data_IF_167473464102
#
_entry.id   IF_167473464102
#
_cell.length_a   1.000
_cell.length_b   1.000
_cell.length_c   1.000
_cell.angle_alpha   90.00
_cell.angle_beta   90.00
_cell.angle_gamma   90.00
#
_symmetry.space_group_name_H-M   'P 1'
#
loop_
_entity.id
_entity.type
_entity.pdbx_description
1 polymer ?
#
# COMPACT_ATOMS: atom_id res chain seq x y z
N UNK A 1 -13.36 26.67 17.37
CA UNK A 1 -12.40 25.28 16.80
C UNK A 1 -13.68 24.06 16.82
N UNK A 2 -13.97 24.41 17.76
CA UNK A 2 -15.42 23.43 18.15
C UNK A 2 -16.66 23.50 17.33
N UNK A 3 -17.29 24.53 16.86
CA UNK A 3 -18.35 25.17 16.29
C UNK A 3 -18.30 24.49 15.03
N UNK A 4 -16.56 24.74 14.15
CA UNK A 4 -16.03 24.01 13.31
C UNK A 4 -16.09 23.05 12.90
N UNK A 5 -15.79 21.94 13.54
CA UNK A 5 -15.46 20.53 13.68
C UNK A 5 -17.45 19.69 13.85
N UNK A 6 -18.08 20.94 14.61
CA UNK A 6 -19.59 20.09 14.20
C UNK A 6 -20.11 20.31 12.70
N UNK A 7 -20.06 21.59 12.20
CA UNK A 7 -20.55 21.90 10.52
C UNK A 7 -19.55 21.21 9.72
N UNK A 8 -17.96 20.81 9.90
CA UNK A 8 -17.01 19.86 8.90
C UNK A 8 -17.62 18.89 9.10
N UNK A 9 -18.56 17.79 10.24
CA UNK A 9 -18.96 17.07 10.77
C UNK A 9 -20.67 16.47 10.39
N UNK A 10 -21.27 17.53 10.49
CA UNK A 10 -22.20 17.38 10.57
C UNK A 10 -22.50 17.18 11.74
N UNK A 11 -22.10 17.04 13.05
CA UNK A 11 -22.29 16.76 14.18
C UNK A 11 -23.52 17.63 14.94
N UNK A 12 -24.86 17.91 14.77
CA UNK A 12 -25.99 18.33 15.48
C UNK A 12 -26.55 19.60 15.15
N UNK A 13 -25.29 19.57 13.53
CA UNK A 13 -25.61 20.87 12.16
C UNK A 13 -25.93 20.03 11.32
N UNK A 14 -26.63 20.35 10.42
CA UNK A 14 -26.32 19.94 8.59
C UNK A 14 -24.66 20.49 8.58
N UNK A 15 -23.91 19.33 7.67
CA UNK A 15 -22.70 19.46 7.53
C UNK A 15 -22.37 20.70 5.96
N UNK A 16 -21.46 21.80 6.25
CA UNK A 16 -21.71 22.76 6.19
C UNK A 16 -20.06 23.35 6.04
N UNK A 17 -18.51 23.29 4.64
CA UNK A 17 -17.60 23.48 5.11
C UNK A 17 -17.45 24.69 4.90
N UNK A 18 -18.18 25.65 4.43
CA UNK A 18 -18.13 27.26 4.40
C UNK A 18 -18.05 27.47 5.61
N UNK A 19 -19.07 27.01 6.48
CA UNK A 19 -19.38 27.34 7.53
C UNK A 19 -18.05 27.19 8.68
N UNK A 20 -17.44 25.94 8.49
CA UNK A 20 -16.26 25.30 9.29
C UNK A 20 -15.35 25.76 8.88
N UNK A 21 -14.80 26.62 7.76
CA UNK A 21 -14.21 27.45 7.20
C UNK A 21 -13.80 28.52 8.14
N UNK A 22 -15.06 29.30 8.08
CA UNK A 22 -15.26 30.39 8.54
C UNK A 22 -14.53 30.33 10.26
N UNK A 23 -15.33 29.60 10.85
CA UNK A 23 -15.44 28.75 12.10
C UNK A 23 -13.49 28.75 12.95
N UNK A 24 -13.09 28.00 11.94
CA UNK A 24 -11.35 27.32 11.94
C UNK A 24 -10.77 28.92 11.82
N UNK A 25 -11.46 29.96 10.87
CA UNK A 25 -10.01 30.73 10.72
C UNK A 25 -10.09 31.79 11.87
N UNK A 26 -11.78 32.12 12.29
CA UNK A 26 -11.22 32.66 13.79
C UNK A 26 -10.90 32.10 14.63
N UNK A 27 -10.64 31.21 15.12
CA UNK A 27 -10.27 30.37 16.12
C UNK A 27 -8.19 30.67 15.50
N UNK A 28 -8.01 30.23 14.38
CA UNK A 28 -6.85 30.18 13.64
C UNK A 28 -6.32 31.58 13.63
N UNK A 29 -6.95 32.36 13.96
CA UNK A 29 -5.85 33.78 13.67
C UNK A 29 -5.99 34.06 15.03
N UNK A 30 -6.65 33.86 16.05
CA UNK A 30 -6.45 33.39 17.61
C UNK A 30 -4.73 33.08 18.11
N UNK A 31 -4.47 32.10 16.92
CA UNK A 31 -3.40 31.47 17.46
C UNK A 31 -3.72 30.15 17.92
N UNK A 32 -5.46 29.43 17.87
CA UNK A 32 -5.14 27.96 18.38
C UNK A 32 -4.57 27.14 17.14
N UNK A 33 -3.80 26.27 17.65
CA UNK A 33 -2.92 25.01 16.76
C UNK A 33 -3.43 24.09 16.09
N UNK A 34 -4.77 23.65 17.22
CA UNK A 34 -6.14 22.93 15.92
C UNK A 34 -7.06 23.32 15.08
N UNK A 35 -6.81 25.03 15.17
CA UNK A 35 -7.69 25.29 14.34
C UNK A 35 -6.76 25.59 13.20
N UNK A 36 -6.05 25.81 13.45
CA UNK A 36 -4.88 26.13 12.45
C UNK A 36 -4.55 25.00 11.28
N UNK A 37 -3.82 23.67 11.83
CA UNK A 37 -4.04 22.81 11.39
C UNK A 37 -5.26 22.47 10.78
N UNK A 38 -6.26 22.47 11.25
CA UNK A 38 -7.93 22.17 10.36
C UNK A 38 -7.87 22.98 9.46
N UNK A 39 -7.41 24.49 9.21
CA UNK A 39 -7.92 25.02 8.65
C UNK A 39 -6.77 25.05 7.40
N UNK A 40 -5.77 24.35 7.69
CA UNK A 40 -4.35 23.68 6.62
C UNK A 40 -5.44 22.42 6.05
N UNK A 41 -5.47 21.62 6.56
CA UNK A 41 -6.40 20.22 5.91
C UNK A 41 -7.51 20.77 4.81
N UNK A 42 -8.42 21.65 5.12
CA UNK A 42 -9.33 22.44 4.58
C UNK A 42 -9.11 22.82 3.09
N UNK A 43 -7.32 24.01 3.39
CA UNK A 43 -6.64 24.43 2.11
C UNK A 43 -6.30 23.51 1.13
N UNK A 44 -5.61 22.16 1.65
CA UNK A 44 -5.05 20.91 1.24
C UNK A 44 -6.17 20.31 0.31
N UNK A 45 -7.10 19.80 0.99
CA UNK A 45 -7.92 19.13 0.25
C UNK A 45 -9.37 20.30 -0.75
N UNK A 46 -9.13 21.12 -0.74
CA UNK A 46 -10.10 22.06 -1.36
C UNK A 46 -11.95 22.21 -0.94
N UNK A 47 -11.70 22.10 1.19
CA UNK A 47 -13.00 21.67 1.52
C UNK A 47 -13.70 22.90 1.85
N UNK A 48 -14.65 23.59 1.49
CA UNK A 48 -15.29 24.68 1.81
C UNK A 48 -14.36 26.00 1.13
N UNK A 49 -13.28 25.80 0.94
CA UNK A 49 -12.20 26.49 0.08
C UNK A 49 -11.48 26.12 -1.27
N UNK A 50 -11.33 26.92 -2.01
CA UNK A 50 -10.49 26.58 -3.32
C UNK A 50 -9.08 25.63 -3.00
N UNK A 51 -9.05 24.77 -3.36
CA UNK A 51 -7.80 24.00 -2.71
C UNK A 51 -6.46 24.99 -2.99
N UNK A 52 -5.40 25.01 -2.15
CA UNK A 52 -4.74 26.72 -1.86
C UNK A 52 -3.49 25.46 -1.01
N UNK A 53 -2.08 24.65 -1.87
CA UNK A 53 -1.45 24.36 -1.13
C UNK A 53 -0.68 25.61 -0.33
N UNK A 54 -0.03 26.51 -0.95
CA UNK A 54 0.65 27.62 -0.47
C UNK A 54 -0.09 27.63 0.95
N UNK A 55 -1.42 28.29 1.35
CA UNK A 55 -2.48 27.96 2.23
C UNK A 55 -2.39 27.38 3.21
N UNK A 56 -2.00 26.03 2.89
CA UNK A 56 -1.86 24.86 3.37
C UNK A 56 -1.11 24.80 4.20
N UNK A 57 0.49 25.00 3.47
CA UNK A 57 1.68 25.35 4.26
C UNK A 57 1.71 26.20 5.10
N UNK A 58 1.41 27.39 5.12
CA UNK A 58 1.38 28.36 5.89
C UNK A 58 0.63 28.30 7.20
N UNK A 59 -0.29 27.90 7.12
CA UNK A 59 -1.74 27.33 8.33
C UNK A 59 -1.17 26.01 9.25
N UNK A 60 -0.17 24.88 8.07
CA UNK A 60 0.36 23.85 8.72
C UNK A 60 1.58 24.60 9.47
N UNK A 61 2.29 25.56 9.48
CA UNK A 61 3.97 26.21 9.88
C UNK A 61 3.03 26.86 10.97
N UNK A 62 2.14 27.38 10.92
CA UNK A 62 1.75 28.02 12.25
C UNK A 62 1.12 27.34 13.46
N UNK A 63 1.16 26.23 13.19
CA UNK A 63 0.14 25.35 13.89
C UNK A 63 1.59 24.37 14.32
N UNK A 64 2.53 23.49 13.71
CA UNK A 64 3.56 23.08 13.64
C UNK A 64 4.66 23.96 14.91
N UNK A 65 4.97 25.25 14.65
CA UNK A 65 5.79 26.38 15.15
C UNK A 65 5.19 25.75 16.60
N UNK A 66 3.96 25.81 17.15
CA UNK A 66 2.99 25.60 17.89
C UNK A 66 3.50 24.22 18.85
N UNK A 67 4.21 23.28 18.14
CA UNK A 67 4.66 21.88 18.62
C UNK A 67 3.29 20.78 17.91
N UNK A 68 2.36 21.39 17.06
CA UNK A 68 1.45 20.59 16.68
C UNK A 68 1.86 19.24 16.30
N UNK A 69 1.77 18.33 16.44
CA UNK A 69 2.73 16.85 15.82
C UNK A 69 2.16 16.31 14.47
N UNK A 70 0.90 16.51 14.16
CA UNK A 70 0.21 15.78 13.28
C UNK A 70 0.49 17.26 12.03
N UNK A 71 0.38 18.82 12.44
CA UNK A 71 1.25 19.65 11.17
C UNK A 71 2.07 19.48 10.67
N UNK A 72 3.21 19.06 12.32
CA UNK A 72 4.52 19.09 12.03
C UNK A 72 4.28 17.93 10.80
N UNK A 73 4.22 16.52 10.74
CA UNK A 73 4.27 15.77 9.78
C UNK A 73 3.75 16.03 8.43
N UNK A 74 2.18 16.62 8.68
CA UNK A 74 2.03 17.48 7.08
C UNK A 74 2.76 18.22 6.16
N UNK A 75 3.37 19.30 7.07
CA UNK A 75 4.61 20.32 6.46
C UNK A 75 5.52 19.51 5.86
N UNK A 76 5.87 18.39 7.09
CA UNK A 76 6.95 17.71 5.78
C UNK A 76 6.57 16.62 4.97
N UNK A 77 5.04 16.15 4.41
CA UNK A 77 4.65 15.96 3.40
C UNK A 77 4.55 16.63 2.26
N UNK A 78 4.05 18.05 2.30
CA UNK A 78 4.37 19.03 1.51
C UNK A 78 5.12 19.12 0.81
N UNK A 79 6.78 18.96 2.11
CA UNK A 79 7.81 19.63 1.41
C UNK A 79 8.17 18.30 0.61
N UNK A 80 8.44 17.13 0.97
CA UNK A 80 8.71 15.98 0.34
C UNK A 80 7.85 16.20 -1.19
N UNK A 81 6.94 16.41 -1.37
CA UNK A 81 5.85 16.47 -2.62
C UNK A 81 5.98 17.79 -3.59
N UNK A 82 6.64 19.12 -2.78
CA UNK A 82 6.76 20.20 -3.49
C UNK A 82 5.35 20.59 -3.60
N UNK A 83 4.53 20.71 -2.76
CA UNK A 83 3.25 21.37 -2.72
C UNK A 83 3.27 22.55 -2.64
N UNK A 84 2.62 23.59 -3.19
CA UNK A 84 3.09 24.97 -3.00
C UNK A 84 4.21 25.84 -2.39
N UNK A 85 4.85 24.92 -2.40
CA UNK A 85 6.16 25.19 -2.09
C UNK A 85 7.62 24.45 -2.83
N UNK A 86 8.76 25.13 -2.83
CA UNK A 86 9.64 24.24 -3.74
C UNK A 86 9.86 22.86 -3.06
N UNK A 87 10.02 21.32 -3.45
CA UNK A 87 10.44 19.92 -2.81
C UNK A 87 11.47 20.50 -2.30
N UNK A 88 11.54 19.93 -0.65
CA UNK A 88 12.48 20.36 -0.17
C UNK A 88 12.74 19.01 1.08
N UNK A 89 13.83 18.15 0.45
CA UNK A 89 13.39 16.84 1.77
C UNK A 89 14.50 16.94 3.22
N UNK A 90 15.46 18.01 2.73
CA UNK A 90 16.33 18.37 4.01
C UNK A 90 15.32 19.11 5.03
N UNK A 91 14.40 20.13 4.50
CA UNK A 91 13.00 20.56 5.60
C UNK A 91 12.29 19.76 6.01
N UNK A 92 11.94 19.16 4.94
CA UNK A 92 11.21 18.05 5.37
C UNK A 92 11.11 16.84 6.33
N UNK A 93 12.69 16.45 6.53
CA UNK A 93 13.57 15.73 7.69
C UNK A 93 13.21 16.48 9.34
N UNK A 94 13.32 17.57 8.79
CA UNK A 94 13.38 18.51 10.21
C UNK A 94 11.95 17.76 11.03
N UNK A 95 10.96 19.01 10.15
CA UNK A 95 9.36 18.59 10.60
C UNK A 95 8.46 17.08 10.81
N UNK A 96 9.08 16.09 10.01
CA UNK A 96 9.39 14.51 10.57
C UNK A 96 9.62 14.20 11.51
N UNK A 97 10.92 14.64 12.03
CA UNK A 97 11.68 14.36 13.26
C UNK A 97 11.17 15.12 14.65
N UNK A 98 10.41 16.09 14.49
CA UNK A 98 9.69 17.30 15.32
C UNK A 98 8.43 16.28 15.74
N UNK A 99 7.91 15.85 14.98
CA UNK A 99 6.76 15.19 15.26
C UNK A 99 7.25 13.40 15.24
N UNK A 100 7.68 13.04 14.93
CA UNK A 100 8.45 11.48 15.25
C UNK A 100 9.05 11.35 16.61
N UNK A 101 9.49 12.49 16.89
CA UNK A 101 10.06 12.66 18.91
C UNK A 101 8.72 12.67 19.71
N UNK A 102 7.75 13.31 19.46
CA UNK A 102 6.58 13.50 19.66
C UNK A 102 5.35 12.19 19.92
N UNK A 103 6.09 11.49 19.24
CA UNK A 103 5.42 9.78 19.08
C UNK A 103 4.01 9.59 17.82
N UNK A 104 4.50 10.50 17.01
CA UNK A 104 3.68 10.54 15.84
C UNK A 104 3.76 9.49 15.00
N UNK A 105 3.34 8.26 14.77
CA UNK A 105 3.21 6.99 14.39
C UNK A 105 3.70 7.39 12.57
N UNK A 106 2.39 8.15 12.19
CA UNK A 106 2.78 8.80 10.25
C UNK A 106 4.42 9.24 9.97
N UNK A 107 4.83 9.88 11.31
CA UNK A 107 6.10 10.76 10.93
C UNK A 107 7.28 9.91 10.99
N UNK A 108 7.06 9.16 12.29
CA UNK A 108 8.04 7.66 12.84
C UNK A 108 8.12 7.29 11.13
N UNK A 109 7.17 7.02 10.53
CA UNK A 109 7.04 6.06 9.22
C UNK A 109 7.72 6.90 8.26
N UNK A 110 7.16 7.98 7.85
CA UNK A 110 7.83 8.18 7.11
C UNK A 110 9.41 8.82 7.02
N UNK A 111 9.85 9.35 8.35
CA UNK A 111 11.56 9.39 8.17
C UNK A 111 11.92 8.37 8.59
N UNK A 112 11.78 7.05 8.44
CA UNK A 112 12.25 5.79 7.97
C UNK A 112 12.16 5.25 6.84
N UNK A 113 10.93 5.86 5.80
CA UNK A 113 11.24 5.79 4.63
C UNK A 113 12.22 6.95 3.67
N UNK A 114 12.28 7.75 4.20
CA UNK A 114 13.36 8.86 3.89
C UNK A 114 14.93 8.54 4.26
N UNK A 115 15.10 7.68 5.06
CA UNK A 115 16.88 7.12 6.05
C UNK A 115 16.73 5.76 4.72
N UNK A 116 15.37 5.07 4.15
CA UNK A 116 15.69 4.17 3.29
C UNK A 116 16.62 4.51 1.86
N UNK A 117 15.28 5.87 1.93
CA UNK A 117 15.57 6.88 0.32
C UNK A 117 17.18 7.05 0.11
N UNK A 118 17.74 7.36 1.48
CA UNK A 118 19.02 8.57 1.82
C UNK A 118 18.31 9.86 0.69
N UNK A 119 16.88 10.75 1.02
CA UNK A 119 16.35 11.70 0.70
C UNK A 119 16.74 12.85 1.60
N UNK A 120 17.19 13.86 1.54
CA UNK A 120 17.90 14.85 2.48
C UNK A 120 18.67 14.92 3.78
N UNK A 121 18.89 13.32 3.68
CA UNK A 121 19.71 12.49 4.82
C UNK A 121 20.70 11.44 4.03
N UNK A 122 21.90 11.07 4.51
CA UNK A 122 22.80 9.75 4.22
C UNK A 122 21.54 8.96 4.63
N UNK A 123 21.79 7.81 3.28
CA UNK A 123 21.23 6.71 3.39
C UNK A 123 21.58 5.94 4.86
N UNK A 124 20.55 5.60 5.69
CA UNK A 124 20.63 4.84 6.93
C UNK A 124 19.61 3.67 7.33
N UNK A 125 19.83 2.15 7.14
CA UNK A 125 18.69 1.51 7.69
C UNK A 125 18.67 0.88 8.43
N UNK A 126 20.03 1.74 9.51
CA UNK A 126 19.73 1.36 11.17
C UNK A 126 18.92 2.17 11.44
N UNK A 127 18.69 3.54 10.76
CA UNK A 127 17.96 4.69 11.12
C UNK A 127 16.55 4.41 11.10
N UNK A 128 16.65 3.52 9.81
CA UNK A 128 15.38 3.32 9.15
C UNK A 128 14.63 2.56 10.21
N UNK A 129 15.01 1.28 10.29
CA UNK A 129 14.45 0.27 11.23
C UNK A 129 14.27 1.00 12.74
N UNK A 130 15.02 1.80 13.15
CA UNK A 130 14.82 2.10 14.82
C UNK A 130 12.79 3.30 14.43
N UNK A 131 13.38 3.91 13.59
CA UNK A 131 12.13 4.81 13.06
C UNK A 131 10.43 3.76 13.07
N UNK A 132 11.09 3.03 12.08
CA UNK A 132 9.77 2.00 11.40
C UNK A 132 9.26 0.82 12.86
N UNK A 133 10.60 0.54 13.74
CA UNK A 133 10.09 -0.04 15.07
C UNK A 133 8.94 0.60 15.67
N UNK A 134 9.00 1.75 16.17
CA UNK A 134 8.54 2.91 16.71
C UNK A 134 6.87 3.25 16.44
N UNK A 135 6.87 3.09 14.94
CA UNK A 135 5.65 3.33 14.07
C UNK A 135 4.86 1.87 14.56
N UNK A 136 5.64 0.76 14.07
CA UNK A 136 5.30 -0.93 13.97
C UNK A 136 4.50 -0.86 15.81
N UNK A 137 5.31 -0.45 16.68
CA UNK A 137 4.81 -0.93 17.67
C UNK A 137 3.78 -0.11 18.25
N UNK A 138 3.24 0.90 17.80
CA UNK A 138 1.77 1.57 17.71
C UNK A 138 0.74 1.21 17.07
N UNK A 139 1.18 0.19 16.31
CA UNK A 139 0.23 -0.59 15.21
C UNK A 139 0.06 0.09 14.03
N UNK A 140 1.00 1.04 13.55
CA UNK A 140 1.34 1.41 11.95
C UNK A 140 1.29 0.30 10.94
N UNK A 141 0.25 -0.11 10.50
CA UNK A 141 0.31 -0.96 9.39
C UNK A 141 1.78 -0.78 8.32
N UNK A 142 1.76 0.07 7.70
CA UNK A 142 2.55 0.24 6.82
C UNK A 142 3.95 0.06 7.37
N UNK A 143 3.95 0.54 8.76
CA UNK A 143 5.25 0.56 9.84
C UNK A 143 5.77 -1.30 9.31
N UNK A 144 4.95 -1.69 10.42
CA UNK A 144 4.79 -3.61 10.37
C UNK A 144 5.25 -4.27 9.27
N UNK A 145 4.57 -3.70 8.22
CA UNK A 145 4.96 -4.58 6.79
C UNK A 145 6.06 -4.41 6.11
N UNK A 146 6.76 -2.56 6.51
CA UNK A 146 8.05 -2.32 6.12
C UNK A 146 9.39 -2.93 6.92
N UNK A 147 9.05 -3.50 8.87
CA UNK A 147 9.80 -3.92 9.31
C UNK A 147 9.74 -5.53 8.88
N UNK A 148 8.81 -6.06 8.99
CA UNK A 148 8.91 -7.50 8.12
C UNK A 148 9.45 -7.54 6.99
N UNK A 149 9.40 -6.88 5.91
CA UNK A 149 10.41 -6.77 4.93
C UNK A 149 12.48 -6.37 5.06
N UNK A 150 12.63 -5.21 6.36
CA UNK A 150 13.73 -5.46 6.71
C UNK A 150 14.01 -6.90 7.31
N UNK A 151 13.50 -7.48 8.26
CA UNK A 151 13.75 -8.85 8.66
C UNK A 151 13.69 -9.79 7.63
N UNK A 152 12.86 -10.05 6.48
CA UNK A 152 12.84 -10.78 5.60
C UNK A 152 14.28 -10.60 5.01
N UNK A 153 14.78 -9.66 4.01
CA UNK A 153 15.71 -9.40 3.35
C UNK A 153 17.14 -8.57 4.20
N UNK A 154 17.15 -8.98 6.02
CA UNK A 154 18.33 -8.28 6.74
C UNK A 154 18.75 -7.15 6.37
N UNK A 155 17.76 -6.02 6.13
CA UNK A 155 18.21 -4.60 5.49
C UNK A 155 18.30 -3.78 7.07
N UNK A 156 19.30 -3.04 7.31
CA UNK A 156 19.88 -2.76 8.59
C UNK A 156 19.52 -3.47 9.88
N UNK A 157 19.40 -5.06 9.91
CA UNK A 157 19.04 -5.63 10.78
C UNK A 157 19.76 -6.95 10.49
N UNK A 158 20.19 -8.12 11.41
CA UNK A 158 20.07 -9.24 10.72
C UNK A 158 18.94 -10.16 10.30
N UNK A 159 19.12 -10.48 8.69
CA UNK A 159 17.99 -11.85 8.52
C UNK A 159 17.12 -12.72 9.55
N UNK A 160 15.86 -12.55 9.69
CA UNK A 160 14.98 -13.00 10.55
C UNK A 160 13.63 -13.40 9.62
N UNK A 161 13.66 -14.47 9.45
CA UNK A 161 12.89 -15.15 8.84
C UNK A 161 11.39 -15.30 9.73
N UNK A 162 11.43 -15.25 11.12
CA UNK A 162 10.73 -15.76 12.36
C UNK A 162 10.07 -14.14 12.63
N UNK A 163 10.95 -13.43 12.33
CA UNK A 163 10.79 -11.59 12.99
C UNK A 163 9.61 -10.98 11.74
N UNK A 164 10.02 -11.60 10.33
CA UNK A 164 9.73 -10.58 9.21
C UNK A 164 8.08 -11.47 9.46
N UNK A 165 7.72 -12.67 9.70
CA UNK A 165 6.70 -13.53 9.23
C UNK A 165 5.47 -13.04 10.77
N UNK A 166 6.19 -12.45 11.84
CA UNK A 166 5.56 -11.82 13.49
C UNK A 166 5.12 -10.52 12.34
N UNK A 167 5.72 -9.67 12.14
CA UNK A 167 5.48 -8.28 11.55
C UNK A 167 4.70 -8.08 10.49
N UNK A 168 4.78 -9.36 9.20
CA UNK A 168 4.05 -8.84 8.20
C UNK A 168 2.75 -9.81 8.64
N UNK A 169 2.21 -10.29 9.30
CA UNK A 169 1.27 -11.07 10.49
C UNK A 169 0.49 -9.84 10.79
N UNK A 170 1.13 -9.06 11.67
CA UNK A 170 0.36 -7.91 12.67
C UNK A 170 -0.38 -6.83 11.24
N UNK A 171 0.66 -6.62 10.28
CA UNK A 171 0.58 -5.60 9.43
C UNK A 171 -1.00 -6.44 8.28
N UNK A 172 -1.20 -7.82 8.41
CA UNK A 172 -1.73 -8.54 7.81
C UNK A 172 -3.30 -8.55 7.89
N UNK A 173 -3.14 -8.74 9.40
CA UNK A 173 -4.01 -8.66 10.37
C UNK A 173 -5.15 -7.60 10.51
N UNK A 174 -4.43 -6.37 9.69
CA UNK A 174 -5.34 -5.24 9.92
C UNK A 174 -5.78 -4.75 8.61
N UNK A 175 -5.80 -6.17 7.69
CA UNK A 175 -5.74 -5.40 6.12
C UNK A 175 -4.97 -5.60 5.10
N UNK A 176 -3.26 -5.41 5.70
CA UNK A 176 -2.36 -4.44 4.58
C UNK A 176 -2.17 -5.79 3.58
N UNK A 177 -2.19 -5.01 2.14
CA UNK A 177 -2.41 -6.12 0.95
C UNK A 177 -1.61 -6.97 0.81
N UNK A 178 -0.50 -6.35 0.99
CA UNK A 178 1.32 -6.81 0.77
C UNK A 178 1.85 -7.36 1.78
N UNK A 179 1.03 -7.29 2.61
CA UNK A 179 1.37 -8.34 4.20
C UNK A 179 0.79 -9.31 3.59
N UNK A 180 -0.71 -9.25 3.59
CA UNK A 180 -1.32 -10.61 3.37
C UNK A 180 -0.96 -11.51 1.98
N UNK A 181 -0.42 -11.16 1.09
CA UNK A 181 0.49 -11.48 0.13
C UNK A 181 1.92 -12.35 0.52
N UNK A 182 2.45 -11.60 1.37
CA UNK A 182 3.92 -11.65 1.37
C UNK A 182 3.53 -13.03 2.52
N UNK A 183 2.82 -12.75 3.74
CA UNK A 183 2.68 -13.88 4.51
C UNK A 183 2.15 -14.80 3.81
N UNK A 184 1.22 -15.13 2.35
CA UNK A 184 1.12 -16.05 2.14
C UNK A 184 2.07 -17.13 1.54
N UNK A 185 2.86 -16.29 0.85
CA UNK A 185 4.04 -16.75 0.75
C UNK A 185 4.97 -17.54 1.10
N UNK A 186 5.35 -17.06 2.79
CA UNK A 186 6.22 -17.82 3.61
C UNK A 186 5.52 -19.05 3.99
N UNK A 187 4.29 -19.21 3.84
CA UNK A 187 3.57 -20.33 4.46
C UNK A 187 3.62 -21.41 3.25
N UNK A 188 3.22 -20.53 2.06
CA UNK A 188 4.05 -21.90 1.30
C UNK A 188 5.08 -21.95 0.66
N UNK A 189 5.97 -21.33 1.10
CA UNK A 189 7.63 -22.08 0.82
C UNK A 189 8.33 -22.38 2.70
N UNK A 190 7.45 -21.92 3.84
CA UNK A 190 7.70 -22.77 4.77
C UNK A 190 9.18 -21.67 5.73
N UNK A 191 9.10 -20.16 5.20
CA UNK A 191 9.79 -19.64 5.95
C UNK A 191 9.54 -18.93 6.87
N UNK A 192 10.71 -19.06 7.97
CA UNK A 192 10.22 -18.45 9.49
C UNK A 192 8.79 -18.89 10.23
N UNK A 193 8.26 -19.65 9.35
CA UNK A 193 7.07 -20.91 9.79
C UNK A 193 7.23 -22.31 9.30
N UNK A 194 6.23 -22.80 9.65
CA UNK A 194 6.54 -24.59 9.31
C UNK A 194 5.28 -24.39 7.90
N UNK A 195 5.44 -24.72 6.72
CA UNK A 195 4.89 -25.02 5.27
C UNK A 195 3.38 -25.08 5.90
N UNK A 196 2.61 -24.67 5.39
CA UNK A 196 1.46 -24.56 5.28
C UNK A 196 0.27 -24.19 3.97
N UNK A 197 0.19 -24.95 3.14
CA UNK A 197 -0.86 -25.14 2.09
C UNK A 197 -2.18 -24.02 2.31
N UNK A 198 -2.57 -24.67 3.26
CA UNK A 198 -3.78 -24.42 3.73
C UNK A 198 -3.94 -22.84 4.41
N UNK A 199 -2.86 -22.49 5.32
CA UNK A 199 -2.31 -21.10 5.39
C UNK A 199 -2.38 -20.38 4.46
N UNK A 200 -1.34 -20.98 3.34
CA UNK A 200 -0.93 -19.74 2.14
C UNK A 200 -2.18 -19.34 1.38
N UNK A 201 -3.33 -20.63 1.18
CA UNK A 201 -4.54 -20.29 0.49
C UNK A 201 -5.48 -19.36 1.45
N UNK A 202 -5.59 -19.00 2.82
CA UNK A 202 -6.24 -18.14 3.61
C UNK A 202 -5.64 -16.68 3.30
N UNK A 203 -4.59 -16.21 3.46
CA UNK A 203 -3.74 -15.27 3.24
C UNK A 203 -3.70 -14.54 1.82
N UNK A 204 -3.51 -15.47 0.60
CA UNK A 204 -3.61 -15.20 -0.41
C UNK A 204 -5.22 -14.99 -1.13
N UNK A 205 -5.92 -15.35 -0.60
CA UNK A 205 -7.25 -15.28 -0.55
C UNK A 205 -7.68 -13.84 -0.35
N UNK A 206 -7.45 -13.47 1.02
CA UNK A 206 -7.65 -11.98 1.64
C UNK A 206 -7.09 -10.92 0.60
N UNK A 207 -5.62 -11.51 0.36
CA UNK A 207 -4.76 -10.46 -0.57
C UNK A 207 -5.83 -10.43 -2.25
N UNK A 208 -5.70 -11.92 -2.61
CA UNK A 208 -6.56 -11.15 -3.92
C UNK A 208 -8.10 -11.13 -3.70
N UNK A 209 -8.81 -10.88 -3.15
CA UNK A 209 -10.29 -10.29 -2.76
C UNK A 209 -10.30 -8.69 -2.47
N UNK A 210 -9.17 -8.23 -2.11
CA UNK A 210 -8.73 -6.88 -2.38
C UNK A 210 -7.93 -6.69 -3.72
N UNK A 211 -7.85 -7.48 -4.30
CA UNK A 211 -7.28 -7.14 -5.81
C UNK A 211 -6.22 -7.34 -5.87
N UNK A 212 -4.83 -8.13 -4.92
CA UNK A 212 -3.31 -8.16 -5.04
C UNK A 212 -3.20 -8.81 -6.23
N UNK A 213 -2.77 -8.65 -7.91
CA UNK A 213 -2.44 -9.67 -9.12
C UNK A 213 -2.19 -10.68 -8.87
N UNK A 214 -0.81 -10.84 -8.02
CA UNK A 214 0.23 -11.72 -7.61
C UNK A 214 -0.47 -12.48 -6.62
N UNK A 215 -1.55 -12.49 -5.93
CA UNK A 215 -2.28 -13.12 -4.48
C UNK A 215 -2.84 -13.91 -5.71
N UNK A 216 -3.87 -13.44 -6.75
CA UNK A 216 -5.10 -13.82 -7.31
C UNK A 216 -4.28 -14.98 -8.43
N UNK A 217 -2.96 -14.89 -9.33
CA UNK A 217 -2.23 -15.80 -9.78
C UNK A 217 -2.14 -17.05 -9.19
N UNK A 218 -1.34 -16.87 -7.48
CA UNK A 218 -0.79 -17.83 -6.78
C UNK A 218 -1.96 -18.53 -6.10
N UNK A 219 -2.96 -18.19 -5.68
CA UNK A 219 -4.77 -18.57 -5.05
C UNK A 219 -5.41 -19.50 -6.39
N UNK A 220 -4.71 -18.87 -8.18
CA UNK A 220 -5.40 -19.84 -9.08
C UNK A 220 -4.72 -20.64 -9.41
N UNK A 221 -3.06 -20.65 -9.36
CA UNK A 221 -2.09 -22.46 -8.85
C UNK A 221 -2.72 -22.89 -7.91
N UNK A 222 -3.17 -22.46 -6.70
CA UNK A 222 -3.46 -23.56 -5.55
C UNK A 222 -4.59 -24.41 -5.95
N UNK A 223 -5.50 -23.64 -6.73
CA UNK A 223 -6.92 -24.09 -7.03
C UNK A 223 -6.32 -25.68 -8.44
N UNK A 224 -5.55 -24.82 -8.95
CA UNK A 224 -5.30 -25.95 -10.33
C UNK A 224 -4.43 -27.27 -9.79
N UNK A 225 -3.59 -27.11 -8.28
CA UNK A 225 -2.80 -27.95 -8.34
C UNK A 225 -3.33 -28.85 -7.32
N UNK A 226 -4.66 -27.99 -6.51
CA UNK A 226 -5.03 -28.85 -5.23
C UNK A 226 -4.27 -29.12 -4.24
N UNK A 227 -3.20 -27.61 -3.88
CA UNK A 227 -2.49 -27.41 -3.19
C UNK A 227 -3.14 -27.13 -2.01
N UNK A 228 -3.64 -26.94 -0.07
CA UNK A 228 -4.34 -26.58 0.91
C UNK A 228 -5.65 -26.10 0.34
N UNK A 229 -6.36 -26.68 -1.14
CA UNK A 229 -7.42 -26.70 -1.39
C UNK A 229 -7.76 -28.11 -2.08
N UNK A 230 -9.24 -28.31 -2.21
CA UNK A 230 -9.42 -29.49 -3.22
C UNK A 230 -9.23 -28.89 -4.57
N UNK A 231 -8.86 -29.44 -5.51
CA UNK A 231 -8.36 -29.22 -6.73
C UNK A 231 -9.89 -28.51 -7.49
N UNK A 232 -9.50 -27.63 -7.98
CA UNK A 232 -11.01 -26.72 -8.61
C UNK A 232 -10.34 -25.76 -9.89
N UNK A 233 -10.44 -26.43 -10.99
CA UNK A 233 -10.18 -25.98 -12.49
C UNK A 233 -11.17 -24.65 -12.87
N UNK A 234 -12.03 -24.71 -12.35
CA UNK A 234 -13.49 -23.53 -12.14
C UNK A 234 -13.11 -22.59 -11.61
N UNK A 235 -12.66 -22.51 -10.43
CA UNK A 235 -12.01 -21.79 -8.91
C UNK A 235 -10.73 -20.90 -10.25
N UNK A 236 -9.60 -22.22 -9.97
CA UNK A 236 -8.45 -21.30 -10.92
C UNK A 236 -9.15 -20.78 -12.28
N UNK A 237 -9.50 -21.23 -12.99
CA UNK A 237 -9.46 -19.97 -14.00
C UNK A 237 -10.15 -19.17 -13.79
N UNK A 238 -11.24 -18.61 -12.89
CA UNK A 238 -11.53 -17.38 -12.62
C UNK A 238 -10.98 -16.05 -11.67
N UNK A 239 -9.67 -16.91 -10.72
CA UNK A 239 -8.29 -16.73 -10.42
C UNK A 239 -7.36 -16.24 -11.44
N UNK A 240 -6.86 -16.99 -12.33
CA UNK A 240 -6.30 -16.52 -13.16
C UNK A 240 -7.03 -15.20 -13.96
N UNK A 241 -8.37 -15.34 -14.33
CA UNK A 241 -8.78 -14.19 -15.24
C UNK A 241 -8.64 -13.03 -14.59
N UNK A 242 -9.05 -12.77 -13.09
CA UNK A 242 -8.86 -11.96 -12.56
C UNK A 242 -6.97 -11.02 -12.61
N UNK A 243 -6.00 -11.88 -12.28
CA UNK A 243 -5.44 -11.80 -12.18
C UNK A 243 -4.36 -11.08 -14.01
N UNK A 244 -4.55 -11.81 -15.17
CA UNK A 244 -4.34 -11.72 -16.50
C UNK A 244 -5.36 -10.73 -17.04
N UNK A 245 -6.61 -9.94 -16.29
CA UNK A 245 -7.09 -8.89 -16.87
C UNK A 245 -6.21 -7.54 -16.39
N UNK A 246 -5.38 -7.60 -15.13
CA UNK A 246 -4.18 -6.91 -14.50
C UNK A 246 -3.12 -6.69 -15.39
N UNK A 247 -2.89 -7.41 -16.06
CA UNK A 247 -1.88 -7.87 -16.90
C UNK A 247 -0.66 -8.55 -16.22
N UNK A 248 -1.02 -9.52 -15.62
CA UNK A 248 -0.02 -10.47 -14.79
C UNK A 248 0.18 -11.45 -16.66
N UNK A 249 1.19 -11.28 -16.51
CA UNK A 249 1.46 -12.51 -17.76
C UNK A 249 1.58 -13.81 -17.52
N UNK A 250 1.94 -14.46 -16.20
CA UNK A 250 2.08 -15.93 -16.12
C UNK A 250 0.71 -16.12 -16.02
N UNK A 251 -0.43 -15.61 -15.63
CA UNK A 251 -1.76 -15.61 -15.43
C UNK A 251 -2.45 -15.90 -16.84
N UNK A 252 -1.76 -15.11 -17.53
CA UNK A 252 -2.42 -14.56 -18.98
C UNK A 252 -2.07 -16.28 -19.72
N UNK A 253 -0.94 -16.70 -19.82
CA UNK A 253 -0.37 -17.88 -19.98
C UNK A 253 -1.37 -18.57 -19.64
N UNK A 254 -1.50 -19.28 -18.61
CA UNK A 254 -1.84 -19.68 -17.56
C UNK A 254 -3.63 -20.32 -17.98
N UNK A 255 -3.76 -19.29 -18.00
CA UNK A 255 -5.64 -18.87 -18.57
C UNK A 255 -5.40 -19.51 -20.34
N UNK A 256 -4.87 -18.80 -20.77
CA UNK A 256 -4.13 -19.73 -22.60
C UNK A 256 -4.11 -21.34 -22.52
N UNK A 257 -3.30 -22.08 -21.32
CA UNK A 257 -3.16 -23.47 -21.04
C UNK A 257 -4.86 -23.88 -20.77
N UNK A 258 -5.10 -23.67 -19.84
CA UNK A 258 -6.89 -23.55 -19.51
C UNK A 258 -7.63 -23.72 -20.76
N UNK A 259 -8.10 -22.97 -21.49
CA UNK A 259 -8.51 -22.94 -22.46
C UNK A 259 -8.19 -23.73 -23.85
N UNK A 260 -6.98 -23.72 -23.95
CA UNK A 260 -6.39 -25.06 -25.02
C UNK A 260 -6.53 -26.66 -24.84
N UNK A 261 -6.88 -26.69 -22.67
CA UNK A 261 -7.17 -28.02 -22.34
C UNK A 261 -8.50 -28.34 -21.97
N UNK A 262 -9.23 -27.12 -21.97
CA UNK A 262 -10.67 -27.16 -21.87
C UNK A 262 -10.64 -27.88 -20.56
N UNK A 263 -9.79 -26.84 -19.17
CA UNK A 263 -9.65 -27.32 -17.92
C UNK A 263 -10.76 -26.02 -17.43
N UNK A 264 -12.14 -26.44 -16.13
CA UNK A 264 -12.76 -25.48 -15.94
C UNK A 264 -13.26 -24.34 -16.83
N UNK A 265 -12.73 -24.55 -18.23
CA UNK A 265 -13.52 -24.15 -19.32
C UNK A 265 -14.13 -25.19 -20.43
N UNK A 266 -14.35 -24.60 -21.40
CA UNK A 266 -14.79 -24.87 -22.46
C UNK A 266 -13.49 -25.12 -23.14
N UNK A 267 -13.33 -25.96 -24.06
CA UNK A 267 -11.40 -25.89 -25.06
C UNK A 267 -11.82 -25.09 -26.10
N UNK A 268 -10.65 -24.04 -26.38
CA UNK A 268 -11.26 -22.98 -27.18
C UNK A 268 -9.95 -22.29 -27.76
N UNK A 269 -9.35 -22.20 -28.95
CA UNK A 269 -7.80 -22.40 -29.19
C UNK A 269 -7.68 -20.79 -29.96
N UNK A 270 -8.57 -20.52 -29.93
CA UNK A 270 -8.82 -19.03 -30.49
C UNK A 270 -8.82 -18.02 -29.51
N UNK A 271 -9.40 -18.55 -28.31
CA UNK A 271 -9.06 -17.94 -27.02
C UNK A 271 -8.19 -17.87 -26.33
N UNK A 272 -7.55 -18.84 -26.69
CA UNK A 272 -6.18 -19.14 -25.78
C UNK A 272 -5.18 -18.59 -26.81
N UNK A 273 -5.25 -18.61 -27.87
CA UNK A 273 -4.11 -17.41 -28.43
C UNK A 273 -4.50 -16.47 -28.40
N UNK A 274 -5.50 -16.03 -28.23
CA UNK A 274 -5.39 -14.50 -27.71
C UNK A 274 -5.04 -14.42 -26.21
N UNK A 275 -5.00 -15.18 -25.38
CA UNK A 275 -4.09 -15.10 -24.08
C UNK A 275 -3.15 -15.42 -24.37
N UNK A 276 -2.42 -16.30 -25.13
CA UNK A 276 -0.93 -16.34 -24.93
C UNK A 276 0.16 -14.87 -25.78
N UNK A 277 -1.43 -14.53 -26.54
CA UNK A 277 -0.78 -13.04 -27.43
C UNK A 277 -0.47 -12.10 -26.21
N UNK A 278 -1.57 -12.00 -25.55
CA UNK A 278 -1.26 -10.79 -24.05
C UNK A 278 0.39 -11.47 -23.31
N UNK A 279 0.16 -12.63 -23.08
CA UNK A 279 1.15 -12.93 -22.34
C UNK A 279 2.58 -12.63 -23.49
N UNK A 280 2.76 -12.49 -23.81
CA UNK A 280 3.96 -12.54 -25.21
C UNK A 280 3.96 -11.49 -25.34
N UNK A 281 2.84 -10.13 -25.68
CA UNK A 281 2.85 -8.74 -25.26
C UNK A 281 3.12 -8.05 -23.83
N UNK A 282 3.26 -8.66 -22.93
CA UNK A 282 3.44 -8.57 -21.33
C UNK A 282 4.70 -9.22 -20.99
N UNK A 283 5.71 -9.88 -22.22
CA UNK A 283 7.03 -9.74 -22.02
C UNK A 283 7.36 -11.37 -21.77
N UNK A 284 6.14 -12.68 -21.65
CA UNK A 284 7.04 -13.64 -21.09
C UNK A 284 6.67 -14.65 -22.53
N UNK A 285 8.24 -15.47 -22.51
CA UNK A 285 8.26 -15.86 -23.98
C UNK A 285 7.68 -16.89 -23.86
N UNK A 286 7.14 -17.83 -23.20
CA UNK A 286 6.56 -18.95 -23.10
C UNK A 286 5.12 -18.75 -23.95
N UNK A 287 4.49 -17.62 -23.54
CA UNK A 287 3.26 -16.64 -24.40
C UNK A 287 3.63 -16.59 -25.88
N UNK A 288 4.80 -15.94 -26.27
CA UNK A 288 4.76 -15.72 -27.30
C UNK A 288 5.44 -17.13 -28.47
N UNK A 289 5.73 -18.43 -27.67
CA UNK A 289 6.03 -20.07 -28.22
C UNK A 289 4.27 -20.13 -28.69
N UNK A 290 3.70 -20.17 -27.60
CA UNK A 290 2.32 -20.93 -27.78
C UNK A 290 1.44 -20.11 -28.31
N UNK A 291 1.67 -18.78 -28.99
CA UNK A 291 0.87 -17.62 -29.76
C UNK A 291 1.43 -18.36 -31.55
N UNK A 292 2.60 -18.59 -31.26
CA UNK A 292 3.01 -18.82 -32.74
C UNK A 292 2.73 -20.51 -32.95
N UNK A 293 2.73 -21.11 -31.93
CA UNK A 293 2.71 -22.88 -32.43
C UNK A 293 0.79 -22.82 -32.67
N UNK A 294 0.42 -22.41 -31.89
CA UNK A 294 -1.18 -22.05 -32.44
C UNK A 294 -1.67 -21.09 -34.32
N UNK A 295 -1.43 -20.12 -34.08
CA UNK A 295 -0.98 -19.26 -35.16
C UNK A 295 -0.43 -20.16 -36.73
N UNK A 296 0.80 -21.17 -36.53
CA UNK A 296 1.02 -22.08 -37.25
C UNK A 296 -0.12 -22.81 -37.49
N UNK A 297 -0.78 -23.73 -36.40
CA UNK A 297 -1.88 -24.73 -36.49
C UNK A 297 -3.20 -23.93 -37.73
N UNK A 298 -3.08 -22.64 -37.29
CA UNK A 298 -4.72 -22.11 -38.50
C UNK A 298 -5.54 -21.43 -37.70
N UNK A 299 -5.19 -21.79 -36.52
CA UNK A 299 -6.42 -21.02 -35.47
C UNK A 299 -6.00 -19.57 -35.07
#
# INVERSE_FOLDING_TARGET
>A
NSLGLMYARGQGVRQDYAQAEQWFRKAAEQGHAKAQYNLGLMYARGQGVRQDYAQAEYWFRKAAEQGHAEAQNNLGVIYVQGQGVRQDYAEAVKWYRKAAEQGDASAQYNLGVIYVQGQGVRQDDTQAEHWFRKAAEQGYADAQYALGGMYDQGQGVRQDDTQAVQWYRKAAEQGHVDAQYNLGVMYYDGQGVRQGYAQAVQWYRKAAEQGHAKAQYNLGVMYDNGQGVRQDYIQAVQWYRKAAEQGDAEAQYNLGVMYTQGQGVRQNLVIAKEWYGKACDNGLQLGCDAYRELNQAGY
#
